data_IF_740505450843
#
_entry.id   IF_740505450843
#
_cell.length_a   1.000
_cell.length_b   1.000
_cell.length_c   1.000
_cell.angle_alpha   90.00
_cell.angle_beta   90.00
_cell.angle_gamma   90.00
#
_symmetry.space_group_name_H-M   'P 1'
#
loop_
_entity.id
_entity.type
_entity.pdbx_description
1 polymer ?
#
# COMPACT_ATOMS: atom_id res chain seq x y z
N UNK A 1 9.69 1.50 -2.24
CA UNK A 1 9.54 1.84 -0.79
C UNK A 1 10.80 1.28 -0.24
N UNK A 2 10.85 0.36 0.29
CA UNK A 2 12.18 -0.11 0.95
C UNK A 2 13.35 -0.04 0.81
N UNK A 3 13.64 0.01 -0.57
CA UNK A 3 15.23 0.72 -0.81
C UNK A 3 15.11 1.92 -0.02
N UNK A 4 14.62 2.58 -0.57
CA UNK A 4 14.50 3.96 0.04
C UNK A 4 14.71 4.18 1.63
N UNK A 5 14.15 3.68 2.40
CA UNK A 5 14.27 3.58 3.90
C UNK A 5 15.56 2.85 4.09
N UNK A 6 16.24 2.09 3.44
CA UNK A 6 17.34 1.96 3.75
C UNK A 6 18.61 2.63 3.96
N UNK A 7 18.49 3.75 2.93
CA UNK A 7 19.02 4.54 2.71
C UNK A 7 19.07 5.83 3.44
N UNK A 8 17.51 6.01 3.98
CA UNK A 8 17.23 7.01 4.77
C UNK A 8 18.11 6.86 6.32
N UNK A 9 18.05 4.91 6.86
CA UNK A 9 18.59 5.08 7.99
C UNK A 9 20.11 4.81 7.81
N UNK A 10 20.28 4.49 7.29
CA UNK A 10 22.06 4.94 6.84
C UNK A 10 22.42 5.76 6.88
N UNK A 11 21.41 6.89 6.24
CA UNK A 11 21.79 8.76 7.28
C UNK A 11 21.73 9.01 8.15
N UNK A 12 21.37 7.36 9.38
CA UNK A 12 21.01 7.99 10.73
C UNK A 12 19.54 8.04 11.03
N UNK A 13 18.47 8.03 10.21
CA UNK A 13 17.73 8.63 10.69
C UNK A 13 16.62 6.81 11.20
N UNK A 14 15.50 7.33 11.87
CA UNK A 14 14.64 6.09 12.37
C UNK A 14 13.46 6.18 11.47
N UNK A 15 13.61 4.79 10.89
CA UNK A 15 12.11 4.79 9.80
C UNK A 15 10.98 3.54 9.95
N UNK A 16 9.88 3.56 9.73
CA UNK A 16 9.09 2.06 10.04
C UNK A 16 8.66 2.35 8.53
N UNK A 17 8.04 1.05 7.72
CA UNK A 17 7.20 0.94 6.61
C UNK A 17 6.23 0.56 7.46
N UNK A 18 4.85 0.79 7.00
CA UNK A 18 3.67 0.22 7.44
C UNK A 18 3.35 -0.57 5.78
N UNK A 19 2.69 -1.32 5.58
CA UNK A 19 2.53 -2.85 4.61
C UNK A 19 1.57 -3.67 4.76
N UNK A 20 0.42 -4.07 4.18
CA UNK A 20 -0.52 -4.67 4.03
C UNK A 20 0.06 -6.29 3.26
N UNK A 21 1.30 -6.05 2.79
CA UNK A 21 1.58 -7.34 1.85
C UNK A 21 3.26 -7.50 2.85
N UNK A 22 3.18 -7.88 4.14
CA UNK A 22 4.02 -7.86 4.96
C UNK A 22 5.43 -8.65 4.47
N UNK A 23 4.86 -9.86 3.78
CA UNK A 23 6.03 -11.10 3.35
C UNK A 23 7.14 -10.29 2.59
N UNK A 24 6.19 -9.52 1.08
CA UNK A 24 6.93 -8.84 -0.26
C UNK A 24 7.78 -8.07 0.76
N UNK A 25 7.28 -7.38 1.52
CA UNK A 25 8.24 -6.17 2.06
C UNK A 25 9.76 -6.29 3.10
N UNK A 26 9.31 -7.32 3.54
CA UNK A 26 9.95 -8.21 4.34
C UNK A 26 11.39 -8.63 3.59
N UNK A 27 10.71 -9.46 2.26
CA UNK A 27 11.63 -10.17 1.27
C UNK A 27 12.38 -9.00 0.74
N UNK A 28 12.65 -7.54 0.57
CA UNK A 28 12.98 -6.29 0.14
C UNK A 28 14.21 -5.99 1.70
N UNK A 29 14.22 -6.26 2.37
CA UNK A 29 14.96 -6.67 3.73
C UNK A 29 15.08 -5.21 4.10
N UNK A 30 13.84 -4.88 4.65
CA UNK A 30 13.73 -3.07 5.22
C UNK A 30 14.07 -3.78 6.55
N UNK A 31 14.50 -2.28 7.34
CA UNK A 31 14.90 -2.39 8.48
C UNK A 31 13.94 -2.31 9.66
N UNK A 32 12.47 -1.74 9.50
CA UNK A 32 11.73 -2.23 10.36
C UNK A 32 10.45 -1.86 9.63
N UNK A 33 9.48 -3.26 10.16
CA UNK A 33 8.15 -3.23 9.38
C UNK A 33 6.84 -3.08 9.98
N UNK A 34 5.84 -2.59 10.25
CA UNK A 34 4.85 -2.50 10.63
C UNK A 34 3.62 -3.32 9.90
N UNK A 35 3.10 -4.37 9.77
CA UNK A 35 2.03 -5.33 8.95
C UNK A 35 0.67 -4.95 9.78
N UNK A 36 0.03 -4.87 8.29
CA UNK A 36 -1.96 -4.95 8.50
C UNK A 36 -2.28 -5.29 7.36
N UNK A 37 -3.46 -6.14 8.17
CA UNK A 37 -4.52 -6.56 7.73
C UNK A 37 -5.41 -5.95 6.88
N UNK A 38 -5.11 -4.70 6.03
CA UNK A 38 -5.85 -4.21 5.67
C UNK A 38 -5.88 -4.05 4.02
N UNK A 39 -6.72 -3.94 3.11
CA UNK A 39 -6.44 -3.87 1.62
C UNK A 39 -5.64 -2.34 0.87
N UNK A 40 -4.88 -3.33 -0.24
CA UNK A 40 -3.59 -2.63 -1.14
C UNK A 40 -4.63 -0.74 -1.11
N UNK A 41 -4.25 0.09 -0.99
CA UNK A 41 -5.05 1.04 -1.35
C UNK A 41 -5.12 1.42 -0.04
N UNK A 42 -5.37 1.28 1.02
CA UNK A 42 -6.18 1.76 2.48
C UNK A 42 -5.37 1.55 3.32
N UNK A 43 -3.99 1.48 3.38
CA UNK A 43 -3.74 1.01 4.33
C UNK A 43 -3.46 1.69 5.79
N UNK A 44 -4.30 2.93 5.65
CA UNK A 44 -4.60 3.84 6.73
C UNK A 44 -5.73 3.33 7.31
N UNK A 45 -6.86 2.83 6.66
CA UNK A 45 -7.93 2.78 6.88
C UNK A 45 -9.00 3.53 5.66
N UNK A 46 -10.45 2.88 6.70
CA UNK A 46 -11.34 3.82 5.50
C UNK A 46 -11.39 5.23 5.27
N UNK A 47 -11.52 5.64 4.23
CA UNK A 47 -11.83 7.22 3.65
C UNK A 47 -12.91 7.96 4.99
N UNK A 48 -12.81 8.77 5.34
CA UNK A 48 -13.80 9.75 6.21
C UNK A 48 -13.50 9.23 8.10
N UNK A 49 -13.06 7.96 7.82
CA UNK A 49 -12.47 7.49 9.45
C UNK A 49 -11.31 8.03 10.05
N UNK A 50 -10.84 9.53 10.13
CA UNK A 50 -9.94 10.00 11.05
C UNK A 50 -9.82 9.61 12.40
N UNK A 51 -10.13 9.07 13.30
CA UNK A 51 -10.30 8.14 14.71
C UNK A 51 -9.91 7.41 14.14
N UNK A 52 -10.14 6.30 13.57
CA UNK A 52 -9.41 4.68 12.85
C UNK A 52 -8.04 4.84 12.18
N UNK A 53 -8.05 5.78 11.65
CA UNK A 53 -6.61 6.11 10.56
C UNK A 53 -5.34 6.97 12.05
N UNK A 54 -6.11 7.54 12.79
CA UNK A 54 -5.02 8.17 14.02
C UNK A 54 -4.72 7.11 15.03
N UNK A 55 -5.75 6.42 14.78
CA UNK A 55 -5.18 5.13 15.75
C UNK A 55 -4.52 4.29 14.86
N UNK A 56 -4.80 3.93 13.90
CA UNK A 56 -3.18 3.44 12.91
C UNK A 56 -2.09 3.54 12.85
N UNK A 57 -1.64 5.29 12.72
CA UNK A 57 -0.46 5.81 12.52
C UNK A 57 -0.18 5.61 14.38
N UNK A 58 -0.65 6.24 15.18
CA UNK A 58 -0.46 5.80 16.34
C UNK A 58 0.00 4.54 16.71
N UNK A 59 -0.32 3.69 16.81
CA UNK A 59 0.14 2.22 16.45
C UNK A 59 1.73 1.86 15.87
N UNK A 60 1.64 2.41 14.66
CA UNK A 60 2.66 2.34 13.84
C UNK A 60 4.31 3.40 14.71
N UNK A 61 3.75 4.48 15.05
CA UNK A 61 4.72 5.05 15.80
C UNK A 61 5.17 4.76 16.95
N UNK A 62 4.51 3.96 17.52
CA UNK A 62 4.80 3.11 19.18
C UNK A 62 5.14 1.91 19.05
N UNK A 63 5.26 1.31 17.49
CA UNK A 63 5.93 -0.08 17.04
C UNK A 63 7.46 0.48 16.81
N UNK A 64 7.46 1.54 16.71
CA UNK A 64 9.18 2.42 16.30
C UNK A 64 10.24 1.63 17.61
N UNK A 65 9.70 2.06 18.75
CA UNK A 65 10.66 1.62 19.73
C UNK A 65 11.09 0.47 20.34
N UNK A 66 9.75 -0.63 19.32
CA UNK A 66 9.17 -1.73 19.91
C UNK A 66 10.53 -2.75 19.07
N UNK A 67 10.83 -2.38 18.17
CA UNK A 67 11.32 -2.83 16.97
C UNK A 67 13.31 -2.59 17.36
N UNK A 68 14.03 -3.13 17.84
CA UNK A 68 15.31 -2.94 17.95
C UNK A 68 15.99 -3.44 17.37
N UNK A 69 15.91 -4.45 16.54
CA UNK A 69 16.94 -5.62 15.33
C UNK A 69 16.66 -5.22 14.41
N UNK A 70 17.45 -4.97 13.45
CA UNK A 70 17.45 -4.33 11.79
C UNK A 70 16.06 -6.12 11.23
N UNK A 71 15.66 -5.77 10.68
CA UNK A 71 14.58 -6.30 9.65
C UNK A 71 13.56 -6.76 10.76
N UNK A 72 13.37 -6.16 11.83
CA UNK A 72 12.10 -6.40 13.05
C UNK A 72 10.95 -6.21 12.29
N UNK A 73 9.71 -7.09 12.71
CA UNK A 73 8.61 -6.68 12.04
C UNK A 73 7.25 -6.91 12.63
N UNK A 74 6.59 -6.12 13.21
CA UNK A 74 5.55 -6.00 14.34
C UNK A 74 4.02 -6.14 13.56
N UNK A 75 3.12 -7.20 14.05
CA UNK A 75 1.68 -7.03 13.34
C UNK A 75 1.11 -6.21 14.02
N UNK A 76 -0.06 -5.17 13.22
CA UNK A 76 -0.72 -4.59 14.42
C UNK A 76 -1.97 -4.85 14.50
N UNK A 77 -2.65 -4.87 15.40
CA UNK A 77 -3.71 -5.55 15.90
C UNK A 77 -5.39 -4.96 15.28
N UNK A 78 -5.27 -4.67 13.95
CA UNK A 78 -5.99 -3.97 13.30
C UNK A 78 -6.68 -4.92 12.01
N UNK A 79 -7.88 -5.37 12.22
CA UNK A 79 -8.75 -5.80 11.20
C UNK A 79 -9.38 -5.24 10.33
N UNK A 80 -9.27 -5.59 8.80
CA UNK A 80 -10.76 -4.88 8.03
C UNK A 80 -11.93 -5.61 8.03
N UNK A 81 -12.78 -4.67 8.12
CA UNK A 81 -14.65 -5.25 8.20
C UNK A 81 -14.98 -6.04 7.40
N UNK A 82 -14.70 -5.65 6.26
CA UNK A 82 -15.27 -6.49 5.36
C UNK A 82 -14.58 -7.89 4.36
N UNK A 83 -14.82 -8.52 4.20
CA UNK A 83 -14.29 -9.47 3.42
C UNK A 83 -13.73 -9.46 2.23
N UNK A 84 -12.85 -10.18 1.85
CA UNK A 84 -11.99 -9.56 0.68
C UNK A 84 -12.60 -9.52 -0.44
N UNK A 85 -13.58 -10.44 -0.34
CA UNK A 85 -14.45 -10.60 -1.75
C UNK A 85 -15.48 -9.26 -1.98
N UNK A 86 -15.79 -8.60 -1.03
CA UNK A 86 -16.25 -7.74 -0.98
C UNK A 86 -15.62 -6.34 -1.14
N UNK A 87 -14.63 -6.27 -0.67
CA UNK A 87 -13.70 -4.82 -1.03
C UNK A 87 -13.11 -5.03 -2.40
N UNK A 88 -12.93 -6.03 -2.91
CA UNK A 88 -12.53 -6.62 -4.69
C UNK A 88 -14.24 -6.21 -4.88
N UNK A 89 -14.87 -6.14 -5.16
CA UNK A 89 -15.94 -6.15 -5.89
C UNK A 89 -16.43 -4.82 -5.94
N UNK A 90 -16.08 -4.01 -4.89
CA UNK A 90 -16.59 -2.46 -4.84
C UNK A 90 -15.34 -1.55 -5.27
N UNK A 91 -14.10 -2.32 -5.68
CA UNK A 91 -13.18 -1.76 -5.76
C UNK A 91 -12.82 -1.56 -7.41
N UNK A 92 -13.80 -1.91 -8.87
CA UNK A 92 -13.83 -2.39 -10.47
C UNK A 92 -14.54 -1.00 -10.64
N UNK A 93 -14.09 -0.02 -10.13
CA UNK A 93 -14.09 1.20 -11.02
C UNK A 93 -12.92 1.48 -11.67
N UNK A 94 -13.63 0.40 -13.27
CA UNK A 94 -12.51 0.60 -14.17
C UNK A 94 -12.31 1.91 -14.77
N UNK A 95 -10.85 1.93 -14.56
CA UNK A 95 -10.18 3.79 -14.84
C UNK A 95 -10.42 3.90 -15.80
N UNK A 96 -10.70 5.42 -16.45
CA UNK A 96 -11.47 5.85 -17.62
C UNK A 96 -10.31 5.38 -18.75
N UNK A 97 -9.42 5.11 -18.76
CA UNK A 97 -8.63 5.02 -20.10
C UNK A 97 -9.17 3.14 -20.12
N UNK A 98 -9.18 1.97 -19.74
CA UNK A 98 -9.75 0.74 -19.52
C UNK A 98 -11.42 0.88 -19.87
N UNK A 99 -12.33 1.47 -19.60
CA UNK A 99 -13.41 1.48 -19.88
C UNK A 99 -13.38 2.32 -21.23
N UNK A 100 -12.59 3.32 -22.02
CA UNK A 100 -12.25 3.69 -23.16
C UNK A 100 -11.67 2.58 -24.14
N UNK A 101 -11.10 1.56 -23.77
CA UNK A 101 -10.31 0.89 -24.69
C UNK A 101 -10.75 -0.59 -24.75
N UNK A 102 -11.81 -0.86 -23.47
CA UNK A 102 -12.75 -1.70 -23.80
C UNK A 102 -13.71 -1.19 -25.23
N UNK A 103 -14.03 -0.10 -25.44
CA UNK A 103 -15.10 0.03 -26.78
C UNK A 103 -14.02 0.36 -27.34
N UNK A 104 -12.89 0.82 -27.54
CA UNK A 104 -11.95 0.97 -28.90
C UNK A 104 -11.04 -0.09 -29.13
N UNK A 105 -10.97 -1.59 -28.66
CA UNK A 105 -10.21 -2.49 -28.84
C UNK A 105 -9.28 -2.24 -29.98
N UNK A 106 -9.00 -1.35 -30.77
CA UNK A 106 -8.72 -1.40 -32.34
C UNK A 106 -7.53 -0.04 -32.03
N UNK A 107 -7.65 0.47 -30.29
CA UNK A 107 -6.79 1.36 -30.13
C UNK A 107 -5.71 0.99 -29.40
N UNK A 108 -5.65 -0.50 -28.60
CA UNK A 108 -4.89 -1.80 -28.16
C UNK A 108 -3.12 -1.43 -28.83
N UNK A 109 -3.05 -1.42 -29.81
CA UNK A 109 -1.91 -1.58 -30.37
C UNK A 109 -0.94 0.10 -30.54
N UNK A 110 -1.52 0.98 -30.27
CA UNK A 110 -1.40 2.17 -30.09
C UNK A 110 -0.40 2.30 -28.52
N UNK A 111 -0.96 1.71 -27.86
CA UNK A 111 -0.21 1.57 -26.62
C UNK A 111 1.66 1.19 -26.55
N UNK A 112 1.19 0.19 -27.87
CA UNK A 112 2.92 -0.54 -27.84
C UNK A 112 3.87 0.73 -28.50
N UNK A 113 3.24 1.82 -29.24
CA UNK A 113 3.66 2.54 -29.29
C UNK A 113 4.33 4.02 -28.79
N UNK A 114 4.19 3.94 -27.19
CA UNK A 114 3.45 4.75 -26.10
C UNK A 114 2.66 5.58 -26.98
N UNK A 115 1.92 5.84 -27.54
CA UNK A 115 1.26 6.56 -27.96
C UNK A 115 -0.30 6.16 -27.20
N UNK A 116 -0.40 7.40 -26.25
CA UNK A 116 -1.54 6.99 -25.34
C UNK A 116 -3.08 7.71 -25.49
N UNK A 117 -3.90 7.24 -26.25
CA UNK A 117 -4.87 7.50 -26.16
C UNK A 117 -5.49 8.48 -25.42
N UNK A 118 -6.56 9.52 -25.70
CA UNK A 118 -6.88 10.40 -25.04
C UNK A 118 -8.60 10.34 -24.99
N UNK A 119 -9.22 9.90 -23.99
CA UNK A 119 -10.75 10.18 -23.85
C UNK A 119 -10.90 11.16 -24.00
N UNK A 120 -12.11 11.56 -24.56
CA UNK A 120 -12.97 12.98 -24.72
C UNK A 120 -13.71 13.07 -23.17
#
# INVERSE_FOLDING_TARGET
MGLVQREIEAAGFTTIILSPIADLTASLSVPRLAAIEYPCGRTFGQPGDAAGQSAVLRAVLEAVPAIDTPGGAVNLPFEWPESPKEVRSRSVETPPIGSYLQRHPWELPRLLYRKVPQPD
#
